data_IF_881581628416
#
_entry.id   IF_881581628416
#
_cell.length_a   1.000
_cell.length_b   1.000
_cell.length_c   1.000
_cell.angle_alpha   90.00
_cell.angle_beta   90.00
_cell.angle_gamma   90.00
#
_symmetry.space_group_name_H-M   'P 1'
#
loop_
_entity.id
_entity.type
_entity.pdbx_description
1 polymer ?
#
# COMPACT_ATOMS: atom_id res chain seq x y z
N UNK A 1 -43.88 10.66 -57.17
CA UNK A 1 -43.91 9.83 -55.98
C UNK A 1 -42.17 10.37 -55.62
N UNK A 2 -41.77 10.32 -56.91
CA UNK A 2 -39.72 10.56 -55.93
C UNK A 2 -39.53 11.82 -55.27
N UNK A 3 -40.43 13.11 -55.85
CA UNK A 3 -39.80 14.63 -55.43
C UNK A 3 -40.38 14.69 -53.87
N UNK A 4 -41.60 13.52 -53.76
CA UNK A 4 -42.03 13.88 -52.22
C UNK A 4 -40.94 12.75 -51.50
N UNK A 5 -40.59 12.13 -51.15
CA UNK A 5 -39.58 11.25 -50.79
C UNK A 5 -38.47 11.61 -50.44
N UNK A 6 -38.35 12.42 -51.18
CA UNK A 6 -36.73 13.50 -51.20
C UNK A 6 -36.82 15.02 -50.41
N UNK A 7 -37.94 15.10 -50.66
CA UNK A 7 -38.49 16.34 -49.81
C UNK A 7 -38.67 15.80 -48.17
N UNK A 8 -39.45 14.75 -47.66
CA UNK A 8 -39.27 14.34 -46.53
C UNK A 8 -38.63 13.86 -45.76
N UNK A 9 -37.06 13.03 -46.90
CA UNK A 9 -35.61 13.11 -46.06
C UNK A 9 -34.90 14.45 -45.73
N UNK A 10 -35.26 15.16 -46.53
CA UNK A 10 -34.84 16.88 -46.07
C UNK A 10 -35.35 17.43 -44.89
N UNK A 11 -36.66 17.25 -44.72
CA UNK A 11 -36.67 17.68 -43.61
C UNK A 11 -36.91 16.93 -42.51
N UNK A 12 -36.80 15.93 -42.17
CA UNK A 12 -36.16 14.85 -41.36
C UNK A 12 -34.65 15.59 -40.90
N UNK A 13 -34.10 15.46 -42.09
CA UNK A 13 -32.35 15.56 -41.54
C UNK A 13 -32.57 17.19 -40.54
N UNK A 14 -33.51 18.04 -41.45
CA UNK A 14 -33.26 19.42 -40.59
C UNK A 14 -33.71 19.27 -39.04
N UNK A 15 -35.13 18.37 -38.71
CA UNK A 15 -35.82 18.14 -37.13
C UNK A 15 -34.52 17.32 -36.75
N UNK A 16 -33.70 16.35 -37.20
CA UNK A 16 -33.27 15.34 -36.61
C UNK A 16 -31.67 16.72 -36.12
N UNK A 17 -30.96 17.59 -36.99
CA UNK A 17 -29.82 18.20 -36.92
C UNK A 17 -30.58 19.67 -35.70
N UNK A 18 -31.65 19.84 -35.63
CA UNK A 18 -32.52 20.80 -34.61
C UNK A 18 -32.57 19.80 -33.57
N UNK A 19 -32.92 18.84 -32.98
CA UNK A 19 -32.95 17.92 -32.17
C UNK A 19 -31.40 17.44 -31.30
N UNK A 20 -30.81 17.35 -32.17
CA UNK A 20 -29.38 17.25 -31.80
C UNK A 20 -28.67 18.70 -30.98
N UNK A 21 -28.98 19.89 -31.82
CA UNK A 21 -28.46 21.06 -30.86
C UNK A 21 -28.90 21.38 -30.16
N UNK A 22 -29.86 20.84 -29.94
CA UNK A 22 -31.30 20.95 -28.78
C UNK A 22 -30.65 20.39 -27.79
N UNK A 23 -30.30 18.96 -27.82
CA UNK A 23 -29.25 18.15 -26.98
C UNK A 23 -28.10 18.82 -26.48
N UNK A 24 -27.24 18.88 -27.39
CA UNK A 24 -25.86 19.69 -27.08
C UNK A 24 -25.99 21.23 -26.36
N UNK A 25 -26.79 21.84 -26.46
CA UNK A 25 -27.00 22.86 -25.98
C UNK A 25 -27.93 22.93 -24.58
N UNK A 26 -28.22 21.46 -24.19
CA UNK A 26 -29.06 21.45 -23.23
C UNK A 26 -27.46 20.43 -22.09
N UNK A 27 -26.63 20.34 -22.91
CA UNK A 27 -25.41 19.58 -22.07
C UNK A 27 -23.99 20.56 -21.84
N UNK A 28 -24.45 21.33 -22.54
CA UNK A 28 -23.54 22.53 -22.43
C UNK A 28 -23.96 23.38 -21.12
N UNK A 29 -25.30 23.49 -21.08
CA UNK A 29 -26.07 24.51 -20.01
C UNK A 29 -25.88 23.42 -18.85
N UNK A 30 -25.91 22.15 -18.72
CA UNK A 30 -26.29 21.60 -17.57
C UNK A 30 -25.03 21.53 -16.82
N UNK A 31 -23.57 21.66 -18.03
CA UNK A 31 -22.28 21.50 -17.24
C UNK A 31 -21.68 23.16 -16.80
N UNK A 32 -22.13 23.68 -17.56
CA UNK A 32 -22.56 25.07 -17.31
C UNK A 32 -23.17 25.85 -15.72
N UNK A 33 -23.78 24.97 -15.68
CA UNK A 33 -24.47 24.87 -14.25
C UNK A 33 -24.34 24.23 -13.18
N UNK A 34 -23.11 22.87 -13.37
CA UNK A 34 -22.67 22.52 -12.79
C UNK A 34 -21.15 22.88 -11.99
N UNK A 35 -20.82 23.87 -12.99
CA UNK A 35 -19.61 24.55 -12.69
C UNK A 35 -19.86 25.75 -12.10
N UNK A 36 -20.70 26.86 -12.14
CA UNK A 36 -21.72 27.84 -11.41
C UNK A 36 -21.61 27.20 -10.16
N UNK A 37 -22.56 26.12 -10.09
CA UNK A 37 -22.66 26.03 -8.68
C UNK A 37 -22.12 25.55 -7.82
N UNK A 38 -20.66 24.84 -8.41
CA UNK A 38 -19.32 24.25 -7.68
C UNK A 38 -18.73 25.52 -7.19
N UNK A 39 -18.38 26.62 -7.87
CA UNK A 39 -17.58 27.72 -7.70
C UNK A 39 -18.37 28.81 -6.95
N UNK A 40 -19.97 28.16 -6.79
CA UNK A 40 -20.50 29.86 -5.59
C UNK A 40 -20.86 28.99 -4.70
N UNK A 41 -21.00 27.75 -4.58
CA UNK A 41 -20.96 26.41 -3.33
C UNK A 41 -20.28 27.31 -2.21
N UNK A 42 -20.80 27.74 -0.89
CA UNK A 42 -19.46 27.94 0.32
C UNK A 42 -19.97 26.87 1.18
N UNK A 43 -18.17 25.88 1.25
CA UNK A 43 -18.50 24.98 1.94
C UNK A 43 -17.91 25.07 3.48
N UNK A 44 -18.39 24.54 3.97
CA UNK A 44 -17.87 24.28 5.74
C UNK A 44 -16.16 24.35 5.90
N UNK A 45 -15.66 25.17 6.58
CA UNK A 45 -13.94 24.86 6.45
C UNK A 45 -14.13 23.20 7.19
N UNK A 46 -12.89 22.14 6.33
CA UNK A 46 -12.27 21.54 6.36
C UNK A 46 -11.25 21.33 6.50
N UNK A 47 -10.68 20.18 6.72
CA UNK A 47 -9.01 19.95 6.46
C UNK A 47 -9.05 18.37 5.87
N UNK A 48 -8.14 18.52 4.89
CA UNK A 48 -8.32 16.94 4.09
C UNK A 48 -7.15 16.84 4.27
N UNK A 49 -6.64 15.93 5.03
CA UNK A 49 -5.89 14.56 5.24
C UNK A 49 -5.10 13.49 3.61
N UNK A 50 -4.35 13.92 2.61
CA UNK A 50 -4.10 12.96 2.12
C UNK A 50 -3.29 11.92 2.09
N UNK A 51 -3.62 10.80 2.27
CA UNK A 51 -2.72 9.22 2.52
C UNK A 51 -2.90 8.34 1.39
N UNK A 52 -2.43 8.70 0.38
CA UNK A 52 -2.24 7.70 -0.78
C UNK A 52 -1.34 6.68 -0.72
N UNK A 53 -1.53 5.60 -1.33
CA UNK A 53 -0.84 4.55 -1.21
C UNK A 53 -0.46 4.18 -2.73
N UNK A 54 1.43 4.26 -3.01
CA UNK A 54 1.85 4.20 -4.09
C UNK A 54 3.04 2.67 -3.99
N UNK A 55 3.23 2.05 -5.26
CA UNK A 55 3.69 0.92 -5.54
C UNK A 55 3.43 -0.24 -6.53
N UNK A 56 3.60 -1.08 -6.46
CA UNK A 56 3.23 -2.13 -7.41
C UNK A 56 1.77 -2.94 -7.30
N UNK A 57 1.69 -3.88 -7.65
CA UNK A 57 0.70 -4.42 -7.92
C UNK A 57 -0.37 -4.92 -6.61
N UNK A 58 0.16 -5.04 -4.98
CA UNK A 58 0.01 -4.71 -3.63
C UNK A 58 -0.88 -3.61 -3.58
N UNK A 59 -0.24 -2.33 -4.23
CA UNK A 59 -0.59 -1.27 -3.96
C UNK A 59 -1.67 -0.92 -4.57
N UNK A 60 -2.17 -1.51 -5.62
CA UNK A 60 -3.25 -1.74 -6.76
C UNK A 60 -4.06 -3.13 -6.19
N UNK A 61 -4.12 -3.40 -4.89
CA UNK A 61 -5.03 -4.42 -4.80
C UNK A 61 -4.73 -5.07 -5.50
N UNK A 62 -4.17 -5.83 -6.57
CA UNK A 62 -4.23 -7.18 -7.63
C UNK A 62 -4.57 -8.37 -7.18
N UNK A 63 -5.70 -9.15 -7.60
CA UNK A 63 -6.28 -10.31 -7.57
C UNK A 63 -7.12 -9.91 -6.08
N UNK A 64 -7.43 -9.31 -5.18
CA UNK A 64 -7.91 -9.35 -4.09
C UNK A 64 -9.38 -8.98 -4.68
N UNK A 65 -10.24 -10.18 -4.91
CA UNK A 65 -11.39 -10.02 -4.58
C UNK A 65 -12.08 -8.77 -3.49
N UNK A 66 -12.77 -7.41 -4.11
CA UNK A 66 -13.02 -6.57 -3.73
C UNK A 66 -14.34 -7.23 -2.54
N UNK A 67 -14.22 -6.59 -1.35
CA UNK A 67 -15.35 -7.33 -0.48
C UNK A 67 -15.93 -5.77 0.21
N UNK A 68 -15.06 -4.87 0.34
CA UNK A 68 -16.21 -3.19 0.69
C UNK A 68 -16.31 -2.42 -0.72
N UNK A 69 -17.67 -2.33 -0.02
CA UNK A 69 -18.41 -1.33 -0.64
C UNK A 69 -18.36 -0.41 0.00
N UNK A 70 -17.44 0.47 -1.36
CA UNK A 70 -16.90 2.43 -0.91
C UNK A 70 -18.71 3.40 -1.07
N UNK A 71 -19.68 2.65 -1.33
CA UNK A 71 -20.75 3.98 -1.39
C UNK A 71 -20.81 3.96 0.05
N UNK A 72 -21.38 2.74 0.74
CA UNK A 72 -21.72 1.80 2.29
C UNK A 72 -20.88 3.15 3.39
N UNK A 73 -19.53 2.22 3.05
CA UNK A 73 -18.28 2.63 3.79
C UNK A 73 -18.53 4.93 3.95
N UNK A 74 -18.31 5.05 2.67
CA UNK A 74 -18.66 6.72 2.49
C UNK A 74 -19.94 7.15 3.49
N UNK A 75 -20.94 6.86 3.06
CA UNK A 75 -22.04 7.41 4.15
C UNK A 75 -22.06 6.83 5.37
N UNK A 76 -21.58 5.53 5.65
CA UNK A 76 -20.97 5.13 7.70
C UNK A 76 -20.33 6.82 7.76
N UNK A 77 -19.51 6.81 7.26
CA UNK A 77 -18.81 8.04 7.90
C UNK A 77 -19.11 9.40 7.18
N UNK A 78 -20.20 10.01 6.88
CA UNK A 78 -20.59 11.18 6.38
C UNK A 78 -20.20 11.85 5.20
N UNK A 79 -19.37 11.31 4.66
CA UNK A 79 -18.50 11.34 3.60
C UNK A 79 -17.59 12.07 3.41
N UNK A 80 -16.76 12.02 4.56
CA UNK A 80 -15.60 11.93 5.39
C UNK A 80 -14.32 11.62 4.45
N UNK A 81 -14.64 10.32 3.71
CA UNK A 81 -13.37 9.60 2.56
C UNK A 81 -13.93 9.83 1.45
N UNK A 82 -12.52 10.75 0.44
CA UNK A 82 -12.57 11.07 -0.77
C UNK A 82 -11.30 10.23 -1.60
N UNK A 83 -11.55 10.61 -2.84
CA UNK A 83 -10.08 10.57 -3.75
C UNK A 83 -9.94 11.29 -4.15
N UNK A 84 -8.81 11.65 -4.96
CA UNK A 84 -8.18 12.43 -5.42
C UNK A 84 -9.22 13.87 -6.26
N UNK A 85 -10.50 12.86 -6.78
CA UNK A 85 -11.49 13.98 -7.48
C UNK A 85 -12.36 14.48 -6.62
N UNK A 86 -12.17 14.57 -4.89
CA UNK A 86 -12.90 14.57 -3.93
C UNK A 86 -14.11 14.41 -4.32
N UNK A 87 -14.41 13.35 -4.98
CA UNK A 87 -15.79 12.64 -4.94
C UNK A 87 -15.23 10.98 -4.54
N UNK A 88 -16.09 10.32 -4.85
CA UNK A 88 -15.93 8.61 -4.59
C UNK A 88 -16.09 8.16 -5.89
N UNK A 89 -14.70 8.23 -6.94
CA UNK A 89 -15.40 7.33 -8.27
C UNK A 89 -14.01 6.29 -7.75
N UNK A 90 -14.61 5.39 -6.79
CA UNK A 90 -13.98 4.17 -6.56
C UNK A 90 -14.38 2.80 -7.97
N UNK A 91 -13.74 2.93 -9.08
CA UNK A 91 -13.44 1.94 -9.96
C UNK A 91 -12.62 1.07 -9.66
N UNK A 92 -12.14 0.18 -10.54
CA UNK A 92 -10.76 -0.22 -11.07
C UNK A 92 -10.06 0.57 -11.66
N UNK A 93 -8.85 1.05 -10.83
CA UNK A 93 -8.00 2.26 -10.81
C UNK A 93 -7.34 1.77 -12.35
N UNK A 94 -7.72 2.03 -13.49
CA UNK A 94 -7.43 2.21 -14.59
C UNK A 94 -6.97 3.55 -14.81
N UNK A 95 -5.50 3.34 -15.41
CA UNK A 95 -4.55 4.38 -15.72
C UNK A 95 -5.09 5.06 -16.94
N UNK A 96 -6.22 4.35 -17.30
CA UNK A 96 -7.17 5.33 -18.58
C UNK A 96 -7.80 6.83 -18.03
N UNK A 97 -7.62 7.51 -19.25
CA UNK A 97 -8.41 8.88 -18.93
C UNK A 97 -9.73 8.78 -18.43
N UNK A 98 -9.97 9.66 -17.37
CA UNK A 98 -11.26 10.49 -16.58
C UNK A 98 -12.69 10.03 -17.47
N UNK A 99 -12.55 10.06 -18.97
CA UNK A 99 -14.10 10.12 -19.88
C UNK A 99 -13.72 8.26 -19.57
N UNK A 100 -13.32 7.35 -19.20
CA UNK A 100 -13.34 5.86 -19.61
C UNK A 100 -13.61 5.26 -18.17
N UNK A 101 -12.86 6.09 -17.03
CA UNK A 101 -13.61 5.64 -15.73
C UNK A 101 -14.95 6.20 -15.42
N UNK A 102 -15.22 7.02 -16.48
CA UNK A 102 -17.09 8.11 -16.07
C UNK A 102 -17.93 7.06 -16.79
N UNK A 103 -17.30 6.58 -18.02
CA UNK A 103 -18.13 5.55 -18.91
C UNK A 103 -18.14 4.01 -18.37
N UNK A 104 -17.31 3.57 -18.06
CA UNK A 104 -17.24 2.15 -17.14
C UNK A 104 -18.18 2.60 -16.01
N UNK A 105 -18.50 3.31 -15.08
CA UNK A 105 -19.49 3.95 -13.98
C UNK A 105 -20.63 3.67 -14.46
N UNK A 106 -20.73 4.57 -15.77
CA UNK A 106 -22.38 4.60 -16.08
C UNK A 106 -22.81 3.10 -16.48
N UNK A 107 -21.77 2.14 -16.76
CA UNK A 107 -22.05 1.06 -17.58
C UNK A 107 -22.12 -0.22 -16.63
N UNK A 108 -22.17 -0.03 -15.24
CA UNK A 108 -22.10 -0.83 -14.12
C UNK A 108 -20.82 -1.77 -14.68
N UNK A 109 -19.42 -1.24 -15.22
CA UNK A 109 -18.73 -2.41 -15.36
C UNK A 109 -17.61 -2.62 -14.32
N UNK A 110 -18.31 -2.80 -12.90
CA UNK A 110 -17.51 -3.03 -11.80
C UNK A 110 -17.06 -3.98 -11.30
N UNK A 111 -17.01 -5.34 -12.49
CA UNK A 111 -16.82 -6.67 -12.47
C UNK A 111 -16.00 -7.19 -11.57
N UNK A 112 -14.59 -6.09 -12.08
CA UNK A 112 -13.06 -6.16 -11.89
C UNK A 112 -12.16 -5.06 -10.65
N UNK A 113 -13.28 -4.53 -9.92
CA UNK A 113 -12.64 -3.53 -8.81
C UNK A 113 -12.02 -4.60 -8.12
N UNK A 114 -11.21 -4.97 -7.84
CA UNK A 114 -9.71 -4.95 -6.36
C UNK A 114 -10.25 -4.45 -5.10
N UNK A 115 -10.10 -5.38 -4.05
CA UNK A 115 -10.03 -4.60 -2.59
C UNK A 115 -8.45 -3.87 -2.40
N UNK A 116 -8.51 -2.65 -1.63
CA UNK A 116 -7.59 -1.94 -1.77
C UNK A 116 -7.33 -1.80 -0.01
N UNK A 117 -6.11 -1.70 0.46
CA UNK A 117 -5.53 -1.42 1.43
C UNK A 117 -6.33 -0.28 2.38
N UNK A 118 -5.93 1.24 1.24
CA UNK A 118 -6.58 2.32 1.70
C UNK A 118 -8.63 2.23 2.21
N UNK A 119 -8.78 1.28 2.08
CA UNK A 119 -9.92 0.71 2.62
C UNK A 119 -10.31 0.65 3.98
N UNK A 120 -9.42 -0.13 4.49
CA UNK A 120 -9.15 -0.61 5.89
C UNK A 120 -8.45 0.66 6.22
N UNK A 121 -7.34 1.27 5.80
CA UNK A 121 -6.87 2.67 6.09
C UNK A 121 -8.16 3.92 6.80
N UNK A 122 -8.73 4.00 5.72
CA UNK A 122 -9.90 4.47 6.04
C UNK A 122 -10.71 4.56 7.40
N UNK A 123 -11.45 3.06 7.03
CA UNK A 123 -12.36 2.40 8.14
C UNK A 123 -11.44 2.91 9.66
N UNK A 124 -10.04 2.62 9.76
CA UNK A 124 -9.01 2.24 11.02
C UNK A 124 -9.19 4.50 11.56
N UNK A 125 -9.04 5.20 10.71
CA UNK A 125 -8.69 6.73 11.23
C UNK A 125 -9.50 7.26 11.39
N UNK A 126 -10.21 7.25 10.40
CA UNK A 126 -11.64 8.26 10.26
C UNK A 126 -12.31 8.24 11.66
N UNK A 127 -12.47 7.35 12.11
CA UNK A 127 -13.15 6.97 13.61
C UNK A 127 -12.47 8.07 14.90
N UNK A 128 -11.45 8.30 14.68
CA UNK A 128 -10.13 8.76 15.51
C UNK A 128 -9.11 10.13 15.24
N UNK A 129 -10.34 10.40 14.09
CA UNK A 129 -9.56 12.21 14.08
C UNK A 129 -10.77 13.01 13.95
N UNK A 130 -11.18 14.17 14.01
CA UNK A 130 -11.64 15.31 14.04
C UNK A 130 -13.06 15.52 13.20
N UNK A 131 -14.29 15.97 13.73
CA UNK A 131 -15.22 15.67 12.32
C UNK A 131 -14.96 16.53 11.22
N UNK A 132 -14.21 17.72 11.54
CA UNK A 132 -13.80 18.48 10.19
C UNK A 132 -12.49 17.68 9.55
N UNK A 133 -12.22 16.71 9.87
CA UNK A 133 -11.49 16.60 8.83
C UNK A 133 -11.85 15.16 7.95
N UNK A 134 -11.40 15.30 6.93
CA UNK A 134 -11.39 14.50 5.43
C UNK A 134 -10.43 13.76 5.40
N UNK A 135 -10.20 12.24 5.31
CA UNK A 135 -9.42 11.69 4.71
C UNK A 135 -9.88 11.64 3.13
N UNK A 136 -8.30 11.77 1.99
CA UNK A 136 -8.11 11.44 0.92
C UNK A 136 -7.59 10.50 0.66
N UNK A 137 -7.48 9.49 -0.11
CA UNK A 137 -7.17 7.61 -0.05
C UNK A 137 -7.01 8.03 -1.62
N UNK A 138 -6.05 7.41 -2.26
CA UNK A 138 -6.21 6.93 -3.53
C UNK A 138 -5.19 5.71 -3.88
N UNK A 139 -4.99 4.63 -4.45
CA UNK A 139 -3.99 4.10 -4.91
C UNK A 139 -3.24 4.53 -6.08
N UNK A 140 -2.05 4.51 -6.22
CA UNK A 140 -1.17 4.51 -7.53
C UNK A 140 -0.02 3.73 -7.50
N UNK A 141 0.53 3.82 -8.69
CA UNK A 141 1.53 2.55 -9.00
C UNK A 141 1.26 1.93 -10.68
N UNK A 142 2.09 0.70 -10.71
CA UNK A 142 2.35 0.07 -11.83
C UNK A 142 2.47 -1.61 -11.18
N UNK A 143 1.68 -2.55 -11.37
CA UNK A 143 2.10 -3.82 -11.38
C UNK A 143 3.36 -4.59 -12.10
N UNK A 144 4.42 -5.13 -11.10
CA UNK A 144 5.90 -5.61 -11.95
C UNK A 144 6.58 -4.77 -12.31
N UNK A 145 6.68 -3.80 -11.69
CA UNK A 145 7.76 -2.81 -11.65
C UNK A 145 8.93 -2.46 -10.54
N UNK A 146 9.92 -2.67 -10.64
CA UNK A 146 11.17 -2.18 -9.22
C UNK A 146 11.00 -0.89 -9.48
N UNK A 147 11.60 -0.87 -8.35
CA UNK A 147 11.59 0.91 -7.44
C UNK A 147 12.02 1.73 -8.43
N UNK A 148 13.04 1.61 -9.42
CA UNK A 148 13.62 2.54 -10.61
C UNK A 148 12.51 2.64 -11.65
N UNK A 149 11.52 2.09 -11.71
CA UNK A 149 10.34 2.16 -12.54
C UNK A 149 9.24 2.64 -12.25
N UNK A 150 9.37 2.85 -11.33
CA UNK A 150 8.81 3.74 -9.99
C UNK A 150 9.10 5.39 -9.89
N UNK A 151 10.45 5.44 -10.15
CA UNK A 151 10.87 6.81 -9.72
C UNK A 151 10.68 7.57 -10.84
N UNK A 152 10.93 9.32 -10.72
CA UNK A 152 11.04 9.94 -11.70
C UNK A 152 12.41 9.87 -12.36
N UNK A 153 12.06 10.14 -13.97
CA UNK A 153 10.57 11.36 -13.96
C UNK A 153 9.55 10.02 -15.23
N UNK A 154 9.57 8.77 -14.73
CA UNK A 154 8.69 7.68 -15.08
C UNK A 154 7.47 8.11 -15.56
N UNK A 155 6.58 7.37 -16.23
CA UNK A 155 4.50 8.11 -16.27
C UNK A 155 4.60 7.89 -15.19
N UNK A 156 4.80 6.46 -14.27
CA UNK A 156 2.93 6.23 -12.94
C UNK A 156 3.48 7.07 -11.94
N UNK A 157 4.94 7.80 -11.83
CA UNK A 157 5.12 8.91 -10.99
C UNK A 157 4.91 9.82 -11.10
N UNK A 158 5.15 10.64 -12.10
CA UNK A 158 4.39 12.05 -12.75
C UNK A 158 3.01 11.54 -12.51
N UNK A 159 2.16 10.19 -13.21
CA UNK A 159 0.97 10.36 -12.72
C UNK A 159 0.19 10.11 -11.86
N UNK A 160 0.59 9.73 -10.39
CA UNK A 160 0.69 9.76 -8.72
C UNK A 160 0.83 11.26 -8.60
N UNK A 161 1.68 12.09 -8.63
CA UNK A 161 2.21 13.89 -8.18
C UNK A 161 0.82 14.21 -8.99
N UNK A 162 0.70 14.19 -10.28
CA UNK A 162 -0.44 14.65 -10.98
C UNK A 162 -1.51 14.18 -10.38
N UNK A 163 -2.16 13.17 -9.25
CA UNK A 163 -3.38 12.72 -8.95
C UNK A 163 -3.20 13.70 -7.48
N UNK A 164 -2.16 13.94 -6.55
CA UNK A 164 -1.98 14.84 -5.78
C UNK A 164 -2.37 16.00 -5.92
N UNK A 165 -1.25 16.45 -7.07
CA UNK A 165 -1.90 18.13 -6.82
C UNK A 165 -3.26 18.10 -7.48
N UNK A 166 -4.01 17.24 -8.13
CA UNK A 166 -5.73 17.83 -8.30
C UNK A 166 -5.79 17.40 -6.70
N UNK A 167 -6.20 16.47 -6.45
CA UNK A 167 -6.85 16.52 -5.32
C UNK A 167 -6.48 17.96 -4.34
N UNK A 168 -5.28 18.27 -4.32
CA UNK A 168 -4.85 19.93 -3.72
C UNK A 168 -5.72 20.63 -4.22
N UNK A 169 -5.81 20.58 -5.43
CA UNK A 169 -6.66 21.99 -5.84
C UNK A 169 -8.24 22.06 -6.13
N UNK A 170 -8.70 20.52 -5.95
CA UNK A 170 -10.05 20.57 -5.46
C UNK A 170 -10.36 20.88 -3.72
N UNK A 171 -9.50 20.55 -3.02
CA UNK A 171 -9.56 20.97 -1.69
C UNK A 171 -9.37 22.53 -1.32
N UNK A 172 -8.57 23.23 -1.94
CA UNK A 172 -8.53 25.00 -2.16
C UNK A 172 -9.42 25.40 -3.11
N UNK A 173 -10.10 24.93 -3.90
CA UNK A 173 -11.24 25.45 -4.85
C UNK A 173 -12.21 25.34 -3.31
N UNK A 174 -12.40 24.82 -2.18
CA UNK A 174 -13.53 23.86 -1.80
C UNK A 174 -13.12 25.48 -0.61
N UNK A 175 -12.15 25.87 -0.34
CA UNK A 175 -11.34 27.01 0.71
C UNK A 175 -11.20 26.07 2.09
N UNK A 176 -10.64 24.61 1.72
CA UNK A 176 -10.31 23.24 2.23
C UNK A 176 -8.71 23.57 3.00
N UNK A 177 -8.23 23.60 4.04
CA UNK A 177 -7.07 22.83 4.04
C UNK A 177 -6.71 21.39 3.19
N UNK A 178 -4.97 22.00 3.39
CA UNK A 178 -4.94 20.14 2.46
C UNK A 178 -3.07 19.90 2.64
N UNK A 179 -2.96 18.76 3.28
CA UNK A 179 -1.57 18.19 3.35
C UNK A 179 -1.40 16.72 3.17
N UNK A 180 -0.25 16.59 2.84
CA UNK A 180 -0.09 14.96 2.95
C UNK A 180 1.15 14.97 3.64
N UNK A 181 0.52 14.02 5.17
CA UNK A 181 1.48 13.94 6.36
C UNK A 181 2.66 12.74 5.47
N UNK A 182 1.67 11.74 4.88
CA UNK A 182 2.96 10.67 4.59
C UNK A 182 2.06 9.74 3.80
N UNK A 183 2.60 8.67 2.38
CA UNK A 183 2.49 8.19 1.29
C UNK A 183 3.01 6.23 2.21
N UNK A 184 1.82 5.85 1.99
CA UNK A 184 2.08 4.52 2.47
C UNK A 184 2.64 3.56 1.11
N UNK A 185 3.99 3.01 1.26
CA UNK A 185 4.47 2.53 0.10
C UNK A 185 4.02 1.16 -0.13
N UNK A 186 4.24 0.31 -1.29
CA UNK A 186 4.02 -0.86 -1.20
C UNK A 186 4.61 -1.48 -2.36
N UNK A 187 5.87 -1.68 -1.85
CA UNK A 187 6.79 -2.26 -3.24
C UNK A 187 8.36 -2.93 -2.97
N UNK A 188 8.40 -3.79 -3.88
CA UNK A 188 9.48 -4.55 -2.92
C UNK A 188 9.86 -5.76 -3.68
N UNK A 189 8.42 -7.06 -4.21
CA UNK A 189 8.84 -8.09 -4.58
C UNK A 189 10.03 -8.37 -5.74
N UNK A 190 9.40 -6.97 -7.12
CA UNK A 190 9.83 -7.20 -7.71
C UNK A 190 11.34 -6.98 -8.45
N UNK A 191 11.78 -6.49 -7.33
CA UNK A 191 12.81 -5.64 -6.77
C UNK A 191 14.29 -6.98 -6.25
N UNK A 192 13.27 -8.05 -6.16
CA UNK A 192 13.80 -9.36 -5.79
C UNK A 192 13.82 -10.34 -6.66
N UNK A 193 13.37 -10.21 -8.16
CA UNK A 193 13.01 -10.87 -9.22
C UNK A 193 14.29 -10.24 -9.86
N UNK A 194 14.01 -8.93 -10.52
CA UNK A 194 14.76 -8.53 -11.61
C UNK A 194 15.93 -7.72 -11.01
N UNK A 195 16.35 -7.79 -9.56
CA UNK A 195 18.06 -6.50 -9.26
C UNK A 195 17.88 -6.86 -8.11
N UNK A 196 18.35 -8.42 -7.56
CA UNK A 196 18.84 -8.90 -6.59
C UNK A 196 19.90 -8.65 -6.26
N UNK A 197 20.87 -7.47 -6.82
CA UNK A 197 22.62 -7.28 -6.29
C UNK A 197 21.43 -5.49 -5.98
N UNK A 198 20.97 -4.61 -6.54
CA UNK A 198 20.58 -3.40 -6.44
C UNK A 198 20.60 -3.11 -5.24
N UNK A 199 21.18 -1.88 -4.92
CA UNK A 199 20.95 -1.30 -3.29
C UNK A 199 19.72 -0.45 -3.49
N UNK A 200 18.71 -1.44 -3.03
CA UNK A 200 17.19 -1.15 -2.98
C UNK A 200 17.32 0.15 -1.65
N UNK A 201 17.93 0.62 -0.78
CA UNK A 201 18.06 1.39 0.29
C UNK A 201 18.40 3.01 -1.06
N UNK A 202 19.42 2.63 -1.39
CA UNK A 202 20.01 4.21 -2.04
C UNK A 202 18.61 4.66 -3.00
N UNK A 203 18.42 3.75 -3.77
CA UNK A 203 16.88 3.59 -4.57
C UNK A 203 15.84 4.33 -3.70
N UNK A 204 15.16 3.85 -2.75
CA UNK A 204 14.42 4.76 -1.79
C UNK A 204 14.83 5.25 -1.85
N UNK A 205 15.72 5.78 -0.45
CA UNK A 205 15.93 7.29 -0.43
C UNK A 205 16.19 8.39 -1.80
N UNK A 206 16.38 8.11 -3.16
CA UNK A 206 16.21 8.99 -3.90
C UNK A 206 14.28 8.93 -4.28
N UNK A 207 14.27 8.06 -4.66
CA UNK A 207 12.20 7.93 -4.35
C UNK A 207 11.97 9.31 -3.53
N UNK A 208 11.87 8.73 -2.16
CA UNK A 208 11.32 9.70 -1.34
C UNK A 208 12.25 10.85 -1.56
N UNK A 209 13.23 11.71 -1.94
CA UNK A 209 13.61 12.59 -1.80
C UNK A 209 12.76 13.45 -2.90
N UNK A 210 12.64 12.55 -4.28
CA UNK A 210 11.56 13.13 -5.02
C UNK A 210 10.43 13.84 -4.79
N UNK A 211 9.73 12.53 -4.22
CA UNK A 211 8.45 12.30 -3.68
C UNK A 211 8.17 13.64 -2.61
N UNK A 212 9.35 14.23 -1.78
CA UNK A 212 8.99 14.66 -0.86
C UNK A 212 9.35 16.15 -1.12
N UNK A 213 10.02 16.75 -2.27
CA UNK A 213 10.62 17.73 -2.91
C UNK A 213 8.88 18.13 -3.52
N UNK A 214 8.76 17.22 -4.79
CA UNK A 214 7.32 17.11 -5.42
C UNK A 214 6.35 17.70 -4.46
N UNK A 215 6.03 17.03 -3.43
CA UNK A 215 4.64 17.06 -2.81
C UNK A 215 4.47 18.47 -2.01
N UNK A 216 5.59 18.94 -1.15
CA UNK A 216 6.49 20.02 -0.70
C UNK A 216 6.09 21.29 -1.92
N UNK A 217 6.59 20.55 -3.11
CA UNK A 217 6.30 22.13 -4.37
C UNK A 217 4.55 22.51 -4.57
N UNK A 218 3.65 21.14 -4.08
CA UNK A 218 2.69 21.42 -4.70
C UNK A 218 1.87 21.50 -3.51
N UNK A 219 1.85 21.38 -2.52
CA UNK A 219 1.03 21.76 -1.03
C UNK A 219 1.65 23.09 0.09
N UNK A 220 2.75 23.30 -0.89
CA UNK A 220 3.31 24.55 0.28
C UNK A 220 3.63 24.44 1.73
N UNK A 221 3.23 22.92 2.59
CA UNK A 221 3.57 22.29 3.59
C UNK A 221 5.03 22.42 3.84
N UNK A 222 5.07 22.80 5.14
CA UNK A 222 6.60 22.80 5.93
C UNK A 222 7.58 21.71 6.08
N UNK A 223 6.05 20.33 7.07
CA UNK A 223 6.85 19.23 7.12
C UNK A 223 7.09 18.36 5.83
N UNK A 224 8.42 17.85 6.08
CA UNK A 224 8.35 16.72 5.43
C UNK A 224 7.36 15.21 5.44
N UNK A 225 7.31 14.61 3.95
CA UNK A 225 6.38 13.55 4.59
C UNK A 225 7.22 12.34 5.34
N UNK A 226 6.09 11.14 5.68
CA UNK A 226 6.45 10.27 6.19
C UNK A 226 6.28 9.12 5.06
N UNK A 227 7.30 7.52 5.05
CA UNK A 227 6.80 6.95 4.46
C UNK A 227 6.27 5.65 5.15
N UNK A 228 5.10 5.07 4.89
CA UNK A 228 4.31 4.06 5.88
C UNK A 228 5.01 2.72 4.47
N UNK A 229 6.32 2.37 5.35
CA UNK A 229 6.50 1.10 4.73
C UNK A 229 6.07 -0.47 5.24
N UNK A 230 5.81 -1.28 4.11
CA UNK A 230 5.49 -2.28 4.75
C UNK A 230 6.49 -3.27 4.26
N UNK A 231 6.45 -4.56 4.57
CA UNK A 231 7.84 -5.80 4.82
C UNK A 231 7.69 -6.75 3.42
N UNK A 232 7.93 -6.97 2.28
CA UNK A 232 7.92 -7.96 1.27
C UNK A 232 8.24 -9.36 2.11
N UNK A 233 7.47 -10.09 1.76
CA UNK A 233 7.69 -11.65 2.49
C UNK A 233 7.85 -12.61 1.29
N UNK A 234 6.79 -12.69 0.36
CA UNK A 234 6.45 -13.77 -0.75
C UNK A 234 7.66 -14.84 -1.51
N UNK A 235 8.25 -13.84 -2.07
CA UNK A 235 9.76 -14.04 -2.65
C UNK A 235 10.84 -14.40 -2.31
N UNK A 236 10.67 -15.72 -1.63
CA UNK A 236 12.01 -15.98 -0.71
C UNK A 236 13.12 -16.90 -1.63
N UNK A 237 12.60 -17.33 -2.82
CA UNK A 237 13.90 -17.70 -3.79
C UNK A 237 13.18 -17.56 -5.60
N UNK A 238 14.35 -17.01 -6.19
CA UNK A 238 14.45 -16.64 -6.93
C UNK A 238 14.73 -17.20 -8.05
N UNK A 239 13.59 -17.67 -9.70
CA UNK A 239 14.68 -18.33 -10.79
C UNK A 239 16.06 -17.87 -11.47
N UNK A 240 16.15 -16.74 -11.11
CA UNK A 240 17.03 -15.93 -11.79
C UNK A 240 18.67 -16.41 -11.01
N UNK A 241 18.55 -16.57 -9.50
CA UNK A 241 19.14 -17.35 -8.84
C UNK A 241 19.82 -18.63 -8.84
N UNK A 242 19.57 -19.57 -9.90
CA UNK A 242 19.23 -20.66 -10.23
C UNK A 242 20.54 -20.53 -11.84
N UNK A 243 20.55 -19.52 -12.62
CA UNK A 243 21.24 -19.54 -13.64
C UNK A 243 22.18 -18.72 -13.23
N UNK A 244 22.42 -17.89 -12.03
CA UNK A 244 23.43 -16.78 -11.51
C UNK A 244 24.59 -17.59 -10.33
N UNK A 245 24.29 -19.00 -9.96
CA UNK A 245 25.33 -18.88 -8.79
C UNK A 245 24.96 -18.33 -7.51
N UNK A 246 23.89 -17.50 -7.33
CA UNK A 246 23.57 -16.38 -6.22
C UNK A 246 22.96 -17.41 -5.38
N UNK A 247 24.14 -17.09 -4.04
CA UNK A 247 22.72 -17.73 -2.66
C UNK A 247 22.05 -17.34 -2.40
N UNK A 248 20.91 -17.62 -3.15
CA UNK A 248 19.16 -17.18 -3.48
C UNK A 248 18.78 -16.83 -1.85
N UNK A 249 19.50 -17.13 -0.82
CA UNK A 249 19.15 -16.83 0.33
C UNK A 249 19.56 -15.63 0.95
N UNK A 250 19.99 -14.73 0.13
CA UNK A 250 19.72 -13.10 0.98
C UNK A 250 18.76 -12.38 1.00
N UNK A 251 17.66 -12.30 1.63
CA UNK A 251 16.70 -11.29 1.17
C UNK A 251 16.75 -9.90 1.10
N UNK A 252 17.75 -9.19 0.10
CA UNK A 252 18.20 -7.88 0.49
C UNK A 252 17.30 -7.02 0.88
N UNK A 253 15.92 -6.95 -0.25
CA UNK A 253 15.40 -6.22 -0.81
C UNK A 253 13.81 -5.94 1.13
N UNK A 254 13.70 -7.34 2.19
CA UNK A 254 13.00 -6.73 2.50
C UNK A 254 13.91 -7.10 4.05
N UNK A 255 15.34 -7.03 4.21
CA UNK A 255 16.14 -6.65 5.02
C UNK A 255 16.09 -4.90 4.75
N UNK A 256 16.36 -4.62 3.50
CA UNK A 256 16.65 -3.07 3.66
C UNK A 256 15.53 -2.69 3.85
N UNK A 257 14.15 -2.80 3.50
CA UNK A 257 12.95 -2.17 4.21
C UNK A 257 13.05 -1.91 5.60
N UNK A 258 13.24 -3.42 6.49
CA UNK A 258 13.28 -3.37 7.69
C UNK A 258 14.48 -2.42 8.38
N UNK A 259 15.60 -2.37 7.85
CA UNK A 259 16.84 -2.13 8.47
C UNK A 259 16.34 -0.36 8.31
N UNK A 260 15.63 0.67 7.09
CA UNK A 260 14.93 1.33 7.24
C UNK A 260 14.02 1.84 7.81
N UNK A 261 13.18 0.88 8.41
CA UNK A 261 12.10 1.51 8.93
C UNK A 261 12.91 1.46 10.81
N UNK A 262 13.82 0.37 11.16
CA UNK A 262 14.64 0.63 12.08
C UNK A 262 15.24 1.98 12.83
N UNK A 263 15.75 2.44 11.36
CA UNK A 263 17.14 3.21 11.39
C UNK A 263 16.39 4.45 10.97
N UNK A 264 15.69 4.82 10.21
CA UNK A 264 15.18 6.11 9.72
C UNK A 264 13.48 6.35 10.26
N UNK A 265 13.96 7.42 11.13
CA UNK A 265 12.43 8.36 11.68
C UNK A 265 11.42 8.96 10.39
N UNK A 266 12.24 8.39 9.27
CA UNK A 266 11.10 8.89 8.09
C UNK A 266 9.97 8.08 7.42
N UNK A 267 10.87 6.82 8.19
CA UNK A 267 10.31 5.61 7.61
C UNK A 267 9.39 4.56 8.74
N UNK A 268 8.07 4.62 8.67
CA UNK A 268 7.49 3.88 9.36
C UNK A 268 6.85 2.73 9.06
N UNK A 269 6.27 1.47 10.17
CA UNK A 269 6.12 0.60 9.34
C UNK A 269 4.55 0.60 9.67
N UNK A 270 3.97 -0.15 8.33
CA UNK A 270 2.78 -1.23 8.76
C UNK A 270 2.84 -2.69 8.75
N UNK A 271 3.78 -3.23 9.03
CA UNK A 271 4.21 -4.59 9.23
C UNK A 271 4.55 -5.32 7.99
N UNK A 272 4.52 -6.85 8.20
CA UNK A 272 5.07 -7.81 6.92
C UNK A 272 3.52 -8.34 6.34
N UNK A 273 4.42 -8.84 5.30
CA UNK A 273 2.84 -9.44 4.31
C UNK A 273 2.84 -10.69 4.81
N UNK A 274 3.25 -11.20 5.61
CA UNK A 274 3.78 -12.77 5.42
C UNK A 274 2.35 -13.75 6.54
N UNK A 275 2.16 -12.76 7.41
CA UNK A 275 1.09 -12.95 8.18
C UNK A 275 -0.73 -13.20 7.58
N UNK A 276 -0.76 -12.83 6.87
CA UNK A 276 -2.04 -13.16 5.73
C UNK A 276 -2.12 -13.85 4.62
N UNK A 277 -3.68 -14.43 4.64
CA UNK A 277 -3.95 -15.27 3.70
C UNK A 277 -3.49 -14.39 2.43
N UNK A 278 -3.36 -15.71 1.59
CA UNK A 278 -2.95 -15.20 0.14
C UNK A 278 -3.98 -15.85 -1.32
N UNK A 279 -4.36 -14.85 -1.98
CA UNK A 279 -5.11 -15.60 -3.34
C UNK A 279 -4.31 -17.04 -3.90
N UNK A 280 -5.43 -17.75 -3.62
CA UNK A 280 -5.17 -19.35 -3.61
C UNK A 280 -3.24 -20.01 -3.54
N UNK A 281 -3.05 -19.50 -2.05
CA UNK A 281 -1.64 -19.52 -1.57
C UNK A 281 -0.52 -19.12 -2.97
N UNK A 282 -0.58 -17.91 -3.68
CA UNK A 282 -0.39 -17.69 -4.12
C UNK A 282 0.88 -16.08 -4.07
N UNK A 283 0.99 -15.06 -5.00
CA UNK A 283 1.80 -13.78 -5.15
C UNK A 283 0.78 -12.93 -4.06
N UNK A 284 -0.46 -12.72 -4.48
CA UNK A 284 -1.13 -11.38 -3.85
C UNK A 284 -1.85 -11.94 -2.82
N UNK A 285 -2.01 -11.08 -1.72
CA UNK A 285 -2.48 -11.67 -0.16
C UNK A 285 -3.63 -10.89 -0.64
N UNK A 286 -5.39 -11.80 -0.22
CA UNK A 286 -6.40 -11.30 -0.39
C UNK A 286 -7.31 -10.02 0.06
N UNK A 287 -8.09 -10.24 0.07
CA UNK A 287 -9.18 -9.06 0.35
C UNK A 287 -9.03 -8.77 1.75
N UNK A 288 -9.05 -9.84 3.18
CA UNK A 288 -9.00 -9.50 4.22
C UNK A 288 -7.47 -8.97 4.33
N UNK A 289 -6.13 -9.59 4.07
CA UNK A 289 -4.94 -9.19 4.00
C UNK A 289 -4.65 -7.78 3.70
N UNK A 290 -5.51 -7.19 2.53
CA UNK A 290 -5.87 -5.61 2.00
C UNK A 290 -6.04 -5.16 3.03
N UNK A 291 -7.40 -5.43 3.52
CA UNK A 291 -8.19 -4.54 4.63
C UNK A 291 -6.75 -4.62 6.04
N UNK A 292 -6.36 -5.36 6.28
CA UNK A 292 -5.46 -5.52 7.12
C UNK A 292 -4.23 -4.97 7.80
N UNK A 293 -3.58 -4.57 6.83
CA UNK A 293 -2.06 -3.84 6.55
C UNK A 293 -2.82 -2.60 5.95
N UNK A 294 -3.80 -1.89 5.57
CA UNK A 294 -3.79 -0.87 5.68
C UNK A 294 -4.78 -0.31 6.87
N UNK A 295 -5.53 -1.05 8.03
CA UNK A 295 -5.41 -0.71 8.88
C UNK A 295 -4.13 -0.69 10.14
N UNK A 296 -3.31 -1.69 9.67
CA UNK A 296 -1.83 -1.63 10.51
C UNK A 296 -1.10 0.41 10.18
N UNK A 297 -0.95 0.25 8.65
CA UNK A 297 -0.83 1.61 8.03
C UNK A 297 -1.40 2.86 8.77
N UNK A 298 -2.95 2.71 9.15
CA UNK A 298 -3.61 3.87 10.09
C UNK A 298 -2.86 4.19 10.88
N UNK A 299 -2.40 3.11 11.75
CA UNK A 299 -1.71 3.33 13.02
C UNK A 299 -0.30 4.26 13.10
N UNK A 300 0.54 3.81 12.17
CA UNK A 300 1.85 4.41 11.82
C UNK A 300 1.01 6.03 11.31
N UNK A 301 -0.40 5.85 10.54
CA UNK A 301 -0.73 7.61 10.13
C UNK A 301 -1.07 8.67 11.07
N UNK A 302 -1.84 7.55 12.14
CA UNK A 302 -2.93 8.40 12.97
C UNK A 302 -1.57 8.71 13.65
N UNK A 303 -0.42 8.53 14.35
CA UNK A 303 0.59 8.37 15.32
C UNK A 303 1.76 9.57 14.42
N UNK A 304 1.69 9.62 13.19
CA UNK A 304 2.14 10.87 11.96
C UNK A 304 1.46 11.85 12.52
N UNK A 305 0.31 12.03 11.66
CA UNK A 305 -0.53 13.15 12.41
C UNK A 305 -0.71 13.80 13.60
N UNK A 306 -0.72 13.27 14.82
CA UNK A 306 -0.33 13.53 16.13
C UNK A 306 0.91 13.77 16.66
N UNK A 307 2.09 13.76 15.61
CA UNK A 307 3.52 14.47 15.47
C UNK A 307 3.89 13.23 16.92
N UNK A 308 3.33 11.86 17.13
CA UNK A 308 4.04 10.94 18.10
C UNK A 308 5.18 10.33 17.46
N UNK A 309 5.95 9.19 18.71
CA UNK A 309 7.07 9.19 18.01
C UNK A 309 6.55 7.85 17.14
N UNK A 310 8.02 7.21 15.99
CA UNK A 310 7.83 6.34 15.18
C UNK A 310 7.21 5.22 15.53
N UNK A 311 6.75 5.02 14.42
CA UNK A 311 6.42 3.47 14.97
C UNK A 311 6.79 2.10 14.10
N UNK A 312 7.99 1.26 14.63
CA UNK A 312 8.67 0.41 14.16
C UNK A 312 8.43 -0.90 13.30
N UNK A 313 7.23 -1.21 14.37
CA UNK A 313 6.33 -2.81 14.65
C UNK A 313 7.25 -3.48 15.57
N UNK A 314 6.84 -4.83 15.38
CA UNK A 314 7.83 -5.96 16.34
C UNK A 314 8.78 -6.10 15.78
N UNK A 315 10.23 -5.06 16.35
CA UNK A 315 11.65 -5.55 15.33
C UNK A 315 12.45 -5.77 16.23
N UNK A 316 13.49 -6.73 15.73
CA UNK A 316 14.85 -7.02 16.51
C UNK A 316 15.64 -6.52 16.51
N UNK A 317 16.16 -5.95 17.90
CA UNK A 317 16.93 -4.22 17.80
C UNK A 317 18.79 -4.94 17.94
N UNK A 318 18.95 -6.30 19.04
CA UNK A 318 20.20 -6.63 18.48
C UNK A 318 20.55 -7.97 18.58
N UNK A 319 21.71 -8.79 18.43
CA UNK A 319 21.98 -9.82 18.54
C UNK A 319 23.50 -10.31 19.33
N UNK A 320 22.49 -11.11 20.47
CA UNK A 320 23.69 -11.21 21.28
C UNK A 320 24.10 -12.87 21.72
N UNK A 321 25.45 -12.75 21.15
CA UNK A 321 25.84 -14.01 20.90
C UNK A 321 26.88 -14.75 22.33
N UNK A 322 26.34 -15.52 22.94
CA UNK A 322 27.38 -15.88 23.99
C UNK A 322 27.45 -17.51 23.80
N UNK A 323 28.88 -18.70 23.81
CA UNK A 323 28.71 -19.68 24.08
C UNK A 323 28.13 -20.09 22.87
N UNK A 324 26.62 -21.29 22.84
CA UNK A 324 25.58 -21.75 22.27
C UNK A 324 24.53 -20.93 22.22
N UNK A 325 24.46 -20.07 22.52
CA UNK A 325 23.29 -19.06 22.45
C UNK A 325 23.11 -18.03 21.82
N UNK A 326 22.18 -17.53 21.21
CA UNK A 326 21.68 -16.37 20.56
C UNK A 326 20.33 -15.71 21.45
N UNK A 327 20.63 -14.46 21.80
CA UNK A 327 19.77 -13.37 22.68
C UNK A 327 19.39 -12.67 21.66
N UNK A 328 18.15 -12.10 21.29
CA UNK A 328 17.36 -11.20 20.54
C UNK A 328 16.06 -10.35 21.06
N UNK A 329 16.83 -9.38 21.77
CA UNK A 329 15.67 -8.22 22.58
C UNK A 329 14.87 -7.90 21.01
N UNK A 330 13.67 -7.60 21.62
CA UNK A 330 12.69 -6.83 20.02
C UNK A 330 12.31 -5.61 20.86
N UNK A 331 12.03 -4.67 19.89
CA UNK A 331 10.77 -3.64 20.38
C UNK A 331 9.65 -4.31 20.07
N UNK A 332 9.01 -4.44 21.37
CA UNK A 332 7.45 -5.03 21.09
C UNK A 332 6.62 -4.09 21.43
N UNK A 333 5.79 -3.64 20.32
CA UNK A 333 4.47 -2.39 20.43
C UNK A 333 3.69 -2.62 21.50
N UNK A 334 2.81 -3.88 21.91
CA UNK A 334 2.10 -3.91 22.78
C UNK A 334 2.67 -5.73 23.50
N UNK A 335 3.29 -5.27 25.07
CA UNK A 335 4.06 -6.52 25.70
C UNK A 335 2.89 -7.45 26.19
N UNK A 336 3.59 -9.24 26.32
CA UNK A 336 4.43 -9.14 26.39
C UNK A 336 4.59 -10.00 24.72
N UNK A 337 5.58 -10.49 24.51
CA UNK A 337 6.27 -11.11 22.87
C UNK A 337 5.64 -12.57 22.87
N UNK A 338 5.35 -13.17 22.09
CA UNK A 338 4.47 -14.15 22.08
C UNK A 338 4.85 -15.42 21.33
N UNK A 339 4.67 -16.54 21.09
CA UNK A 339 4.52 -17.86 19.93
C UNK A 339 3.21 -17.51 19.62
N UNK A 340 3.22 -17.65 18.71
CA UNK A 340 1.61 -17.70 18.26
C UNK A 340 1.39 -19.25 16.83
N UNK A 341 0.90 -20.05 17.64
CA UNK A 341 0.57 -21.54 16.80
C UNK A 341 -1.02 -21.32 16.45
N UNK A 342 -1.85 -20.99 16.45
CA UNK A 342 -3.07 -20.58 16.42
C UNK A 342 -3.27 -19.77 15.09
N UNK A 343 -3.32 -18.72 15.07
CA UNK A 343 -3.46 -17.78 14.04
C UNK A 343 -2.74 -18.07 12.83
N UNK A 344 -1.50 -17.98 13.00
CA UNK A 344 -0.28 -19.16 12.21
C UNK A 344 0.15 -20.51 12.37
N UNK A 345 -0.06 -20.95 11.52
CA UNK A 345 0.69 -22.73 11.26
C UNK A 345 2.04 -22.43 12.06
N UNK A 346 2.29 -23.49 12.84
CA UNK A 346 3.56 -23.69 13.67
C UNK A 346 4.47 -23.93 12.44
N UNK A 347 5.30 -22.86 12.44
CA UNK A 347 6.68 -23.11 11.64
C UNK A 347 7.91 -24.28 12.35
N UNK A 348 8.93 -24.71 11.69
CA UNK A 348 10.14 -25.63 12.42
C UNK A 348 10.91 -24.13 12.97
N UNK A 349 11.06 -24.50 14.14
CA UNK A 349 11.74 -23.36 15.09
C UNK A 349 10.86 -21.78 15.12
N UNK A 350 9.75 -22.09 15.01
CA UNK A 350 8.91 -20.68 15.16
C UNK A 350 9.00 -19.75 13.50
N UNK A 351 9.72 -20.59 12.76
CA UNK A 351 10.11 -19.91 11.74
C UNK A 351 11.68 -19.02 11.68
N UNK A 352 12.26 -19.44 12.84
CA UNK A 352 13.91 -18.98 12.61
C UNK A 352 14.56 -20.02 12.32
N UNK A 353 15.82 -19.56 11.86
CA UNK A 353 16.68 -20.80 10.92
C UNK A 353 18.62 -19.96 11.82
N UNK A 354 19.10 -20.92 12.74
CA UNK A 354 20.44 -20.32 12.36
C UNK A 354 21.65 -21.71 11.59
N UNK A 355 21.82 -20.79 10.22
CA UNK A 355 22.33 -21.61 9.37
C UNK A 355 24.13 -21.48 9.09
N UNK A 356 24.47 -22.25 9.25
CA UNK A 356 25.91 -22.05 8.91
C UNK A 356 26.83 -22.35 7.57
N UNK A 357 27.62 -21.85 7.18
CA UNK A 357 27.78 -21.87 5.76
C UNK A 357 27.95 -23.26 4.88
N UNK A 358 27.68 -24.44 4.98
CA UNK A 358 27.55 -25.35 4.82
C UNK A 358 25.98 -25.72 4.14
N UNK A 359 24.61 -24.74 4.78
CA UNK A 359 23.72 -25.04 4.71
C UNK A 359 23.20 -25.79 6.06
N UNK A 360 23.63 -26.19 6.68
CA UNK A 360 23.27 -26.68 8.32
C UNK A 360 22.63 -25.72 8.91
N UNK A 361 21.18 -25.92 9.54
CA UNK A 361 20.30 -25.20 11.04
C UNK A 361 20.96 -25.79 11.92
N UNK A 362 21.61 -25.35 13.38
CA UNK A 362 22.14 -25.82 14.37
C UNK A 362 21.15 -25.38 15.54
N UNK A 363 19.94 -25.13 15.06
CA UNK A 363 19.14 -24.70 16.28
C UNK A 363 18.62 -25.72 17.27
N UNK A 364 18.81 -25.40 18.34
CA UNK A 364 18.66 -27.18 19.01
C UNK A 364 17.10 -26.91 19.95
N UNK A 365 16.83 -25.21 20.32
CA UNK A 365 15.75 -25.29 21.34
C UNK A 365 15.42 -23.19 20.95
N UNK A 366 14.44 -23.01 21.10
CA UNK A 366 13.39 -21.43 21.26
C UNK A 366 12.80 -21.29 22.20
N UNK A 367 12.87 -20.09 22.89
CA UNK A 367 11.64 -19.85 24.01
C UNK A 367 11.99 -18.48 24.04
N UNK A 368 10.78 -17.73 24.80
CA UNK A 368 10.85 -16.27 24.76
C UNK A 368 11.26 -15.94 26.41
N UNK A 369 11.83 -15.03 26.73
CA UNK A 369 11.75 -14.26 28.11
C UNK A 369 11.67 -12.86 27.97
N UNK A 370 10.26 -12.47 28.41
CA UNK A 370 9.71 -11.54 28.37
C UNK A 370 9.52 -11.02 26.52
N UNK A 371 10.58 -10.06 26.70
CA UNK A 371 10.61 -9.66 25.23
C UNK A 371 11.44 -9.76 24.26
N UNK A 372 12.63 -10.82 24.39
CA UNK A 372 13.98 -11.52 24.15
C UNK A 372 13.24 -12.46 23.51
N UNK A 373 13.82 -13.60 22.72
CA UNK A 373 13.70 -14.70 21.98
C UNK A 373 15.41 -14.81 22.36
N UNK A 374 15.25 -16.59 22.47
CA UNK A 374 16.52 -17.39 23.27
C UNK A 374 16.46 -18.33 22.36
N UNK A 375 17.60 -18.28 21.38
CA UNK A 375 18.04 -19.77 20.91
C UNK A 375 19.03 -19.95 20.89
N UNK A 376 18.45 -21.43 21.65
CA UNK A 376 20.00 -22.23 21.62
C UNK A 376 20.06 -23.27 20.33
N UNK A 377 21.83 -23.06 20.34
CA UNK A 377 21.97 -23.74 19.35
C UNK A 377 22.93 -24.99 19.54
N UNK A 378 23.19 -26.21 18.84
CA UNK A 378 24.07 -27.53 18.99
C UNK A 378 25.27 -27.51 19.10
N UNK A 379 25.82 -26.45 18.71
CA UNK A 379 27.32 -25.12 18.73
C UNK A 379 26.98 -24.30 18.44
N UNK A 380 28.77 -23.42 18.47
CA UNK A 380 28.77 -22.05 18.48
C UNK A 380 28.12 -21.14 17.69
N UNK A 381 27.31 -20.36 17.27
CA UNK A 381 26.30 -19.96 16.14
C UNK A 381 27.62 -18.99 15.37
N UNK A 382 28.80 -18.61 15.95
CA UNK A 382 29.60 -17.88 15.43
C UNK A 382 30.07 -17.70 13.94
N UNK A 383 29.90 -16.75 13.74
CA UNK A 383 29.49 -16.78 11.28
C UNK A 383 28.50 -17.47 11.30
N UNK A 384 27.18 -17.68 11.39
CA UNK A 384 26.33 -18.13 11.11
C UNK A 384 25.06 -17.31 10.46
N UNK A 385 24.72 -17.61 9.30
CA UNK A 385 23.55 -16.46 9.34
C UNK A 385 22.36 -17.26 10.22
N UNK A 386 21.38 -16.11 10.43
CA UNK A 386 20.25 -15.74 11.32
C UNK A 386 19.51 -15.64 10.28
N UNK A 387 17.75 -15.84 10.40
CA UNK A 387 16.74 -15.87 9.47
C UNK A 387 16.19 -16.03 10.29
N UNK A 388 14.53 -15.45 9.71
CA UNK A 388 13.48 -15.03 10.09
C UNK A 388 12.35 -14.66 9.21
N UNK A 389 11.47 -16.17 9.54
CA UNK A 389 10.18 -16.16 8.50
C UNK A 389 10.53 -16.16 6.94
N UNK A 390 11.82 -17.09 6.72
CA UNK A 390 12.41 -16.95 5.50
C UNK A 390 12.52 -18.14 4.90
N UNK A 391 11.41 -19.18 5.30
CA UNK A 391 11.40 -20.69 4.85
C UNK A 391 9.94 -21.09 3.66
N UNK A 392 9.23 -20.10 3.16
CA UNK A 392 8.18 -20.24 2.36
C UNK A 392 9.17 -20.93 0.71
N UNK A 393 8.33 -20.98 0.15
CA UNK A 393 8.56 -22.09 -1.95
C UNK A 393 8.52 -20.37 -2.41
N UNK A 394 9.45 -20.70 -3.70
CA UNK A 394 9.19 -19.52 -4.66
C UNK A 394 7.91 -19.08 -4.98
N UNK A 395 7.24 -18.04 -4.85
CA UNK A 395 6.29 -16.89 -5.47
C UNK A 395 4.46 -18.02 -5.04
N UNK A 396 5.41 -18.11 -3.67
CA UNK A 396 4.02 -18.74 -2.59
C UNK A 396 4.26 -17.84 -1.19
N UNK A 397 2.79 -17.39 -1.18
CA UNK A 397 2.39 -16.73 0.22
C UNK A 397 1.18 -17.87 0.95
N UNK A 398 0.88 -17.02 2.09
CA UNK A 398 -0.34 -17.84 3.07
C UNK A 398 0.55 -19.07 3.75
N UNK A 399 -0.52 -19.90 4.52
CA UNK A 399 -0.35 -20.44 5.76
C UNK A 399 0.32 -21.97 5.37
N UNK A 400 0.06 -22.33 4.20
CA UNK A 400 0.45 -23.52 3.68
C UNK A 400 2.19 -23.82 3.24
N UNK A 401 2.26 -22.62 2.18
CA UNK A 401 3.31 -23.25 1.71
C UNK A 401 4.04 -21.58 1.10
N UNK A 402 3.63 -21.04 2.31
CA UNK A 402 4.32 -19.22 2.06
C UNK A 402 5.11 -19.17 2.85
N UNK A 403 5.94 -18.19 3.43
CA UNK A 403 6.76 -17.90 4.52
C UNK A 403 6.11 -17.37 5.83
N UNK A 404 6.45 -17.64 7.25
CA UNK A 404 5.86 -17.97 8.05
C UNK A 404 6.91 -17.81 9.34
N UNK A 405 6.43 -17.11 10.02
CA UNK A 405 6.85 -16.76 11.53
C UNK A 405 5.80 -16.81 12.31
N UNK A 406 6.35 -17.38 13.87
CA UNK A 406 5.23 -17.52 14.79
C UNK A 406 5.12 -16.38 15.95
N UNK A 407 6.31 -15.38 15.79
CA UNK A 407 6.27 -14.61 16.68
C UNK A 407 5.06 -13.23 16.88
N UNK A 408 4.53 -12.71 17.57
CA UNK A 408 3.81 -11.47 17.43
C UNK A 408 3.63 -10.87 19.30
N UNK A 409 3.19 -9.35 18.84
CA UNK A 409 2.71 -8.92 20.74
C UNK A 409 1.86 -9.72 21.10
N UNK A 410 1.26 -9.16 22.03
CA UNK A 410 -0.22 -9.72 22.86
C UNK A 410 -1.28 -9.18 21.84
N UNK A 411 -1.23 -8.34 21.69
CA UNK A 411 -2.29 -7.46 20.48
C UNK A 411 -2.52 -8.30 19.22
N UNK A 412 -1.30 -9.33 18.48
CA UNK A 412 -1.76 -9.63 17.28
C UNK A 412 -0.55 -9.02 16.09
N UNK A 413 0.15 -8.09 16.39
CA UNK A 413 0.75 -7.80 15.61
C UNK A 413 2.43 -8.14 15.51
N UNK A 414 2.84 -8.77 14.04
CA UNK A 414 3.89 -9.43 13.87
C UNK A 414 4.85 -8.32 12.91
#
# INVERSE_FOLDING_TARGET
YFCNVICNRFEMKKIILRITAILVLAVIGYYTYLYIKEKTTVYDHKVVVCIPVFGQSYALGEEATRITNFDSLRINYDGRIVTEHMDYVFGYYDHSSRLKQYFKRLLHYDKKAFELSVYGMAETMIPKLGKDTIVCIFPGGHGMNTITALMKPVEPYEKFIKEIAYAHQKAIDRGWEFYVPAICWMQGEYDIVEYPDNDYKVQFHQMYNNLNTDIKNITKQQDNIRIICYQTSVITKGNHYKENNYDAMEPRTPTAQMEMIRDDSLIWASGPTYPYHFVKESLHIDAIGQKSIGALAAISALKIIRHETPNIGLMPLEFIVSENQIRIPFHVPCPPLCLDTIAVNKADNYGFNVIRKDNTDIISAISINQDTVIINCKESPINCKIRYAFNGEYLKGGYKSGPRGNLRDSQGNK
#
